data_IF_617362500108
#
_entry.id   IF_617362500108
#
_cell.length_a   1.000
_cell.length_b   1.000
_cell.length_c   1.000
_cell.angle_alpha   90.00
_cell.angle_beta   90.00
_cell.angle_gamma   90.00
#
_symmetry.space_group_name_H-M   'P 1'
#
loop_
_entity.id
_entity.type
_entity.pdbx_description
1 polymer ?
#
# COMPACT_ATOMS: atom_id res chain seq x y z
N UNK A 1 -1.12 -7.76 10.85
CA UNK A 1 -1.69 -7.59 9.37
C UNK A 1 -2.96 -7.70 9.43
N UNK A 2 -3.79 -7.18 8.84
CA UNK A 2 -4.96 -6.97 8.80
C UNK A 2 -5.58 -7.33 6.95
N UNK A 3 -6.59 -8.82 7.48
CA UNK A 3 -7.20 -9.14 6.02
C UNK A 3 -7.93 -7.63 5.39
N UNK A 4 -7.57 -7.51 4.20
CA UNK A 4 -8.31 -6.31 3.63
C UNK A 4 -9.35 -6.32 3.31
N UNK A 5 -10.15 -7.79 2.42
CA UNK A 5 -11.31 -8.05 2.09
C UNK A 5 -12.38 -8.04 3.37
N UNK A 6 -11.46 -8.16 4.21
CA UNK A 6 -12.76 -8.52 5.48
C UNK A 6 -12.73 -7.03 6.38
N UNK A 7 -11.56 -6.32 5.95
CA UNK A 7 -11.93 -5.12 6.47
C UNK A 7 -13.11 -4.21 5.98
N UNK A 8 -12.66 -4.33 4.57
CA UNK A 8 -13.79 -3.57 3.88
C UNK A 8 -15.08 -3.87 4.04
N UNK A 9 -15.51 -5.19 4.12
CA UNK A 9 -16.68 -5.79 4.48
C UNK A 9 -16.90 -5.04 5.61
N UNK A 10 -15.97 -4.83 6.99
CA UNK A 10 -16.35 -4.44 8.22
C UNK A 10 -16.81 -2.87 8.00
N UNK A 11 -15.96 -2.44 7.20
CA UNK A 11 -16.57 -0.87 7.20
C UNK A 11 -17.44 -0.57 6.20
N UNK A 12 -18.11 -1.44 5.16
CA UNK A 12 -19.23 -1.05 4.82
C UNK A 12 -20.79 -1.69 5.27
N UNK A 13 -20.25 -2.40 6.40
CA UNK A 13 -21.12 -2.83 7.61
C UNK A 13 -21.36 -1.45 8.41
N UNK A 14 -20.49 -1.14 8.89
CA UNK A 14 -20.20 -0.13 10.10
C UNK A 14 -20.95 1.00 8.96
N UNK A 15 -20.42 1.53 7.98
CA UNK A 15 -20.92 2.73 7.36
C UNK A 15 -22.42 2.44 7.24
N UNK A 16 -23.72 1.32 6.95
CA UNK A 16 -25.02 1.46 6.90
C UNK A 16 -26.08 1.99 8.48
N UNK A 17 -25.15 2.16 9.89
CA UNK A 17 -25.42 2.08 10.95
C UNK A 17 -24.73 3.94 11.33
N UNK A 18 -24.39 3.93 10.14
CA UNK A 18 -24.07 5.79 10.76
C UNK A 18 -25.35 6.82 10.18
N UNK A 19 -26.11 7.21 10.92
CA UNK A 19 -27.27 8.04 10.07
C UNK A 19 -26.99 9.19 9.23
N UNK A 20 -25.76 9.95 9.57
CA UNK A 20 -25.08 10.85 8.95
C UNK A 20 -24.54 10.84 7.20
N UNK A 21 -24.02 9.44 7.10
CA UNK A 21 -23.52 8.67 5.81
C UNK A 21 -24.59 8.68 4.95
N UNK A 22 -24.54 8.77 3.58
CA UNK A 22 -25.45 8.03 2.87
C UNK A 22 -24.28 7.46 1.27
N UNK A 23 -24.24 6.23 1.46
CA UNK A 23 -23.62 5.24 0.20
C UNK A 23 -24.17 5.57 -1.14
N UNK A 24 -24.11 5.79 -2.13
CA UNK A 24 -24.75 6.40 -3.32
C UNK A 24 -23.55 5.67 -4.32
N UNK A 25 -24.51 4.63 -5.02
CA UNK A 25 -23.55 3.69 -5.62
C UNK A 25 -23.30 3.56 -6.98
N UNK A 26 -22.40 4.04 -7.99
CA UNK A 26 -22.39 4.33 -9.52
C UNK A 26 -21.83 5.99 -9.68
N UNK A 27 -21.50 6.65 -9.15
CA UNK A 27 -21.71 8.51 -9.38
C UNK A 27 -20.25 9.07 -9.53
N UNK A 28 -19.28 8.28 -9.85
CA UNK A 28 -18.49 8.76 -9.23
C UNK A 28 -18.04 9.82 -10.69
N UNK A 29 -17.80 9.68 -11.66
CA UNK A 29 -17.49 10.79 -12.89
C UNK A 29 -18.56 11.29 -13.82
N UNK A 30 -19.51 11.19 -13.56
CA UNK A 30 -21.21 11.14 -14.41
C UNK A 30 -21.19 12.82 -13.66
N UNK A 31 -21.12 13.12 -12.51
CA UNK A 31 -21.42 14.41 -11.58
C UNK A 31 -20.60 15.41 -11.61
N UNK A 32 -19.02 15.12 -12.32
CA UNK A 32 -18.13 16.07 -12.65
C UNK A 32 -18.76 16.92 -13.68
N UNK A 33 -19.85 16.37 -14.82
CA UNK A 33 -19.94 17.02 -16.04
C UNK A 33 -21.64 17.22 -16.02
N UNK A 34 -22.51 17.13 -14.84
CA UNK A 34 -23.33 17.29 -14.80
C UNK A 34 -23.64 18.70 -14.04
N UNK A 35 -24.59 19.77 -15.14
CA UNK A 35 -24.40 21.15 -14.43
C UNK A 35 -25.49 21.23 -13.27
N UNK A 36 -25.68 19.84 -12.53
CA UNK A 36 -26.79 20.04 -11.19
C UNK A 36 -26.39 20.63 -10.03
N UNK A 37 -26.54 21.73 -10.36
CA UNK A 37 -26.29 23.19 -9.49
C UNK A 37 -26.58 22.58 -7.76
N UNK A 38 -27.52 21.86 -7.16
CA UNK A 38 -28.11 21.96 -6.29
C UNK A 38 -27.17 20.91 -4.99
N UNK A 39 -25.96 20.12 -5.55
CA UNK A 39 -25.21 19.58 -5.09
C UNK A 39 -23.87 20.74 -4.77
N UNK A 40 -24.16 21.75 -4.19
CA UNK A 40 -22.74 22.56 -3.33
C UNK A 40 -22.35 21.62 -1.97
N UNK A 41 -20.87 21.23 -2.37
CA UNK A 41 -19.95 20.28 -1.80
C UNK A 41 -18.83 21.14 -1.32
N UNK A 42 -18.89 21.47 0.16
CA UNK A 42 -18.08 22.14 1.34
C UNK A 42 -16.73 21.64 0.55
N UNK A 43 -16.62 20.10 0.61
CA UNK A 43 -15.45 19.42 0.25
C UNK A 43 -15.28 18.27 -0.22
N UNK A 44 -14.91 17.54 -1.52
CA UNK A 44 -14.65 16.51 -2.07
C UNK A 44 -13.67 15.77 -1.29
N UNK A 45 -13.75 14.55 -1.16
CA UNK A 45 -12.35 13.47 -0.69
C UNK A 45 -12.34 12.61 -1.94
N UNK A 46 -11.06 12.79 -2.77
CA UNK A 46 -10.54 11.66 -3.85
C UNK A 46 -9.97 10.52 -3.51
N UNK A 47 -10.38 9.00 -3.51
CA UNK A 47 -9.76 7.90 -3.13
C UNK A 47 -10.38 7.21 -3.85
N UNK A 48 -10.27 7.14 -4.96
CA UNK A 48 -10.60 6.16 -5.95
C UNK A 48 -9.16 5.00 -6.51
N UNK A 49 -7.92 5.19 -5.85
CA UNK A 49 -7.39 4.40 -6.08
C UNK A 49 -6.49 5.09 -6.82
N UNK A 50 -5.11 4.12 -7.66
CA UNK A 50 -3.89 4.86 -8.91
C UNK A 50 -4.66 4.88 -9.96
N UNK A 51 -5.73 4.62 -10.48
CA UNK A 51 -6.28 4.94 -11.60
C UNK A 51 -7.28 6.13 -11.49
N UNK A 52 -7.27 6.80 -10.71
CA UNK A 52 -8.20 8.07 -10.38
C UNK A 52 -8.73 8.77 -11.68
N UNK A 53 -9.81 8.60 -12.04
CA UNK A 53 -10.58 9.13 -13.34
C UNK A 53 -10.87 10.58 -12.65
N UNK A 54 -10.99 11.00 -11.19
CA UNK A 54 -11.49 12.24 -11.06
C UNK A 54 -10.22 13.01 -11.16
N UNK A 55 -8.77 12.40 -10.32
CA UNK A 55 -7.79 12.87 -10.50
C UNK A 55 -7.47 13.59 -11.61
N UNK A 56 -7.68 12.65 -12.84
CA UNK A 56 -7.24 13.11 -14.40
C UNK A 56 -7.94 14.43 -15.16
N UNK A 57 -9.42 14.31 -14.69
CA UNK A 57 -10.03 15.15 -14.75
C UNK A 57 -9.77 17.04 -14.25
N UNK A 58 -9.79 16.81 -13.13
CA UNK A 58 -8.83 17.73 -12.64
C UNK A 58 -7.70 18.74 -13.01
N UNK A 59 -6.91 17.64 -14.12
CA UNK A 59 -5.83 18.26 -14.12
C UNK A 59 -4.34 18.17 -13.55
N UNK A 60 -4.51 16.74 -12.63
CA UNK A 60 -3.85 17.16 -11.45
C UNK A 60 -1.69 15.67 -12.42
N UNK A 61 -1.38 16.07 -12.19
CA UNK A 61 -0.29 15.43 -12.84
C UNK A 61 0.39 14.64 -11.88
N UNK A 62 0.44 13.16 -12.45
CA UNK A 62 0.94 11.93 -11.70
C UNK A 62 1.94 11.62 -11.91
N UNK A 63 2.96 11.61 -11.71
CA UNK A 63 4.23 10.94 -12.07
C UNK A 63 4.41 9.46 -11.41
N UNK A 64 5.15 9.32 -12.55
CA UNK A 64 4.92 7.38 -12.20
C UNK A 64 6.03 7.15 -12.63
N UNK A 65 6.97 6.85 -11.82
CA UNK A 65 8.01 5.86 -11.56
C UNK A 65 7.85 4.53 -11.81
N UNK A 66 8.25 3.83 -12.90
CA UNK A 66 8.48 2.74 -12.67
C UNK A 66 9.16 1.41 -12.25
N UNK A 67 9.10 0.43 -11.83
CA UNK A 67 10.28 -0.19 -10.84
C UNK A 67 10.38 -1.46 -11.59
N UNK A 68 9.87 -1.75 -13.16
CA UNK A 68 9.89 -2.68 -14.07
C UNK A 68 9.65 -4.04 -13.76
N UNK A 69 9.28 -4.51 -12.01
CA UNK A 69 9.01 -5.04 -11.13
C UNK A 69 7.48 -5.51 -11.28
N UNK A 70 6.85 -6.90 -11.10
CA UNK A 70 5.22 -7.15 -10.67
C UNK A 70 5.33 -7.76 -9.38
N UNK A 71 4.25 -7.30 -8.95
CA UNK A 71 3.74 -8.06 -7.88
C UNK A 71 3.05 -8.60 -8.32
N UNK A 72 2.93 -10.49 -7.48
CA UNK A 72 2.44 -11.46 -7.40
C UNK A 72 1.25 -11.72 -5.93
N UNK A 73 0.35 -11.63 -5.82
CA UNK A 73 -0.47 -11.45 -4.67
C UNK A 73 -1.38 -12.69 -4.56
N UNK A 74 -0.94 -13.82 -3.64
CA UNK A 74 -1.73 -15.21 -3.65
C UNK A 74 -1.98 -15.37 -2.23
N UNK A 75 -3.19 -16.52 -1.60
CA UNK A 75 -3.67 -16.97 -0.56
C UNK A 75 -3.00 -18.62 -0.48
N UNK A 76 -2.24 -18.54 0.35
CA UNK A 76 -1.73 -20.22 0.50
C UNK A 76 -1.52 -20.80 2.41
N UNK A 77 -1.58 -22.31 2.31
CA UNK A 77 -1.66 -22.92 3.40
C UNK A 77 -0.39 -23.59 3.65
N UNK A 78 0.45 -23.69 4.42
CA UNK A 78 1.00 -24.01 4.62
C UNK A 78 1.50 -25.84 5.50
N UNK A 79 2.35 -26.46 5.32
CA UNK A 79 2.18 -27.76 6.44
C UNK A 79 2.64 -27.64 7.41
N UNK A 80 3.69 -26.28 7.59
CA UNK A 80 3.99 -25.75 9.32
C UNK A 80 3.03 -24.57 9.52
N UNK A 81 3.14 -24.31 10.80
CA UNK A 81 2.65 -22.79 11.13
C UNK A 81 3.63 -21.20 11.29
N UNK A 82 2.84 -20.54 10.67
CA UNK A 82 3.41 -19.31 10.89
C UNK A 82 4.03 -18.63 12.20
N UNK A 83 3.30 -19.09 13.56
CA UNK A 83 3.58 -18.76 14.51
C UNK A 83 3.42 -17.14 15.01
N UNK A 84 2.41 -16.52 13.83
CA UNK A 84 1.97 -15.32 14.00
C UNK A 84 3.14 -14.17 13.75
N UNK A 85 4.51 -14.84 12.72
CA UNK A 85 5.27 -14.47 12.33
C UNK A 85 5.17 -14.08 10.91
N UNK A 86 5.36 -12.20 10.76
CA UNK A 86 5.56 -12.15 9.12
C UNK A 86 6.93 -12.54 8.59
N UNK A 87 7.36 -13.29 7.76
CA UNK A 87 8.50 -13.69 7.31
C UNK A 87 8.58 -12.69 5.57
N UNK A 88 9.91 -12.80 4.61
CA UNK A 88 10.80 -11.92 4.12
C UNK A 88 11.76 -12.67 3.14
N UNK A 89 12.08 -12.94 1.92
CA UNK A 89 13.25 -13.30 1.27
C UNK A 89 13.57 -12.54 0.60
N UNK A 90 15.17 -12.52 0.20
CA UNK A 90 15.79 -11.35 -0.43
C UNK A 90 16.41 -12.39 -1.39
N UNK A 91 15.69 -12.77 -2.89
CA UNK A 91 17.00 -13.02 -3.34
C UNK A 91 17.35 -12.40 -4.67
N UNK A 92 18.42 -12.74 -4.79
CA UNK A 92 19.33 -11.85 -5.82
C UNK A 92 19.74 -12.85 -7.00
N UNK A 93 18.85 -12.86 -8.49
CA UNK A 93 19.27 -13.22 -9.61
C UNK A 93 19.74 -12.46 -10.45
N UNK A 94 20.45 -13.25 -11.36
CA UNK A 94 20.64 -13.37 -12.51
C UNK A 94 20.24 -13.80 -14.12
N UNK A 95 19.43 -13.01 -14.96
CA UNK A 95 19.22 -13.70 -16.10
C UNK A 95 19.52 -12.43 -17.50
N UNK A 96 20.10 -12.92 -17.95
CA UNK A 96 20.43 -12.43 -19.53
C UNK A 96 21.31 -11.13 -19.20
N UNK A 97 22.39 -10.31 -18.21
CA UNK A 97 23.01 -9.87 -17.78
C UNK A 97 22.34 -8.88 -17.34
N UNK A 98 20.89 -8.79 -16.65
CA UNK A 98 20.24 -8.34 -16.00
C UNK A 98 20.12 -8.74 -14.23
N UNK A 99 20.89 -8.24 -13.59
CA UNK A 99 20.20 -8.41 -12.03
C UNK A 99 18.96 -8.25 -11.67
N UNK A 100 18.46 -9.04 -10.93
CA UNK A 100 17.39 -8.49 -10.53
C UNK A 100 17.13 -8.84 -9.40
N UNK A 101 15.98 -8.84 -8.42
CA UNK A 101 16.14 -8.86 -6.76
C UNK A 101 14.19 -9.04 -6.84
N UNK A 102 14.32 -10.77 -6.51
CA UNK A 102 13.10 -11.16 -5.86
C UNK A 102 12.74 -11.00 -4.43
N UNK A 103 11.58 -10.58 -4.20
CA UNK A 103 10.91 -10.37 -2.81
C UNK A 103 9.83 -10.76 -2.29
N UNK A 104 10.09 -12.46 -1.69
CA UNK A 104 9.06 -13.10 -0.80
C UNK A 104 8.75 -12.59 -0.02
N UNK A 105 7.66 -12.03 0.39
CA UNK A 105 6.76 -11.94 1.64
C UNK A 105 5.43 -12.85 1.91
N UNK A 106 5.69 -13.20 3.22
CA UNK A 106 4.39 -14.03 4.12
C UNK A 106 3.63 -13.31 4.91
N UNK A 107 2.63 -13.32 4.43
CA UNK A 107 1.96 -12.33 5.72
C UNK A 107 0.70 -12.97 6.90
N UNK A 108 1.28 -13.35 7.52
CA UNK A 108 -0.25 -14.26 8.88
C UNK A 108 -1.36 -13.94 8.13
N UNK A 109 -1.68 -14.94 7.89
CA UNK A 109 -3.52 -14.39 8.11
C UNK A 109 -4.11 -15.12 8.98
N UNK A 110 -5.49 -14.82 9.94
CA UNK A 110 -6.32 -15.49 10.33
C UNK A 110 -7.16 -16.53 9.62
N UNK A 111 -7.47 -17.74 9.76
CA UNK A 111 -7.86 -19.18 9.11
C UNK A 111 -8.73 -18.86 8.52
N UNK A 112 -8.59 -19.72 6.86
CA UNK A 112 -9.77 -19.85 6.20
C UNK A 112 -10.49 -21.09 6.61
N UNK A 113 -11.62 -21.32 6.48
CA UNK A 113 -12.80 -22.32 7.11
C UNK A 113 -12.22 -24.01 7.02
N UNK A 114 -11.26 -24.02 6.28
CA UNK A 114 -10.39 -25.59 6.00
C UNK A 114 -9.07 -25.47 6.44
N UNK A 115 -8.13 -24.58 6.97
CA UNK A 115 -7.01 -24.76 7.31
C UNK A 115 -6.48 -24.94 8.57
N UNK A 116 -5.73 -25.84 8.91
CA UNK A 116 -5.26 -26.07 10.47
C UNK A 116 -4.69 -23.99 10.94
N UNK A 117 -5.39 -24.17 11.90
CA UNK A 117 -4.80 -22.92 12.67
C UNK A 117 -3.50 -22.04 12.37
N UNK A 118 -3.16 -21.39 12.07
CA UNK A 118 -1.63 -20.46 11.66
C UNK A 118 -0.60 -21.10 11.06
N UNK A 119 -1.81 -22.26 9.66
CA UNK A 119 -1.07 -22.49 8.30
C UNK A 119 -1.35 -21.43 7.26
N UNK A 120 -2.02 -20.24 7.35
CA UNK A 120 -2.44 -19.42 6.39
C UNK A 120 -1.53 -18.15 6.34
N UNK A 121 -1.23 -17.56 4.72
CA UNK A 121 -0.58 -16.58 4.56
C UNK A 121 -0.52 -16.16 3.51
N UNK A 122 -0.79 -14.81 3.52
CA UNK A 122 -0.92 -13.67 2.30
C UNK A 122 0.65 -13.91 1.64
N UNK A 123 0.70 -14.25 0.20
CA UNK A 123 2.14 -14.21 -0.39
C UNK A 123 1.73 -12.28 -1.05
N UNK A 124 3.04 -12.05 -1.13
CA UNK A 124 3.11 -10.93 -1.91
C UNK A 124 4.60 -11.05 -2.56
N UNK A 125 4.77 -11.23 -3.62
CA UNK A 125 5.92 -12.17 -4.33
C UNK A 125 6.90 -11.04 -5.45
N UNK A 126 7.66 -9.72 -5.07
CA UNK A 126 7.69 -8.89 -6.18
C UNK A 126 9.10 -9.99 -6.64
N UNK A 127 8.96 -9.44 -8.29
CA UNK A 127 9.42 -10.01 -9.21
C UNK A 127 9.46 -9.74 -10.62
N UNK A 128 10.44 -9.31 -11.58
CA UNK A 128 10.80 -8.90 -12.62
C UNK A 128 9.64 -9.60 -13.31
N UNK A 129 9.11 -8.23 -14.36
CA UNK A 129 7.55 -8.68 -15.48
C UNK A 129 7.52 -9.71 -16.13
N UNK A 130 9.12 -10.69 -17.05
CA UNK A 130 9.19 -11.65 -17.17
C UNK A 130 8.89 -13.02 -16.52
N UNK A 131 9.12 -12.76 -15.45
CA UNK A 131 8.79 -14.07 -14.12
C UNK A 131 8.18 -14.15 -14.07
N UNK A 132 7.29 -12.68 -13.57
CA UNK A 132 5.71 -12.65 -13.24
C UNK A 132 4.72 -13.61 -13.95
N UNK A 133 5.00 -13.07 -15.63
CA UNK A 133 4.43 -14.04 -16.60
C UNK A 133 4.80 -15.79 -16.46
N UNK A 134 6.02 -15.94 -16.04
CA UNK A 134 6.34 -17.52 -16.24
C UNK A 134 5.58 -17.78 -15.07
N UNK A 135 5.52 -17.49 -14.19
CA UNK A 135 5.10 -17.64 -12.89
C UNK A 135 3.35 -17.82 -12.36
N UNK A 136 2.53 -16.96 -13.69
CA UNK A 136 1.20 -16.46 -13.49
C UNK A 136 0.51 -17.89 -14.67
N UNK A 137 1.35 -18.76 -15.31
CA UNK A 137 1.16 -19.40 -16.46
C UNK A 137 1.24 -21.04 -15.85
N UNK A 138 2.00 -21.20 -14.83
CA UNK A 138 2.09 -22.31 -13.74
C UNK A 138 0.61 -22.81 -13.58
N UNK A 139 0.68 -24.34 -13.09
CA UNK A 139 -0.46 -24.70 -13.00
C UNK A 139 -0.45 -24.49 -11.19
N UNK A 140 -1.47 -24.47 -10.19
CA UNK A 140 -1.84 -23.97 -9.06
C UNK A 140 -0.12 -24.74 -7.95
N UNK A 141 -0.56 -26.50 -8.64
CA UNK A 141 0.94 -27.40 -7.91
C UNK A 141 1.99 -26.69 -7.97
N UNK A 142 1.99 -26.26 -9.27
CA UNK A 142 4.01 -26.01 -9.96
C UNK A 142 4.06 -24.72 -9.02
N UNK A 143 3.16 -24.06 -8.85
CA UNK A 143 3.33 -22.23 -8.26
C UNK A 143 3.39 -22.46 -7.09
N UNK A 144 3.08 -23.50 -5.87
CA UNK A 144 3.30 -23.75 -4.84
C UNK A 144 4.48 -23.97 -4.35
N UNK A 145 4.82 -25.28 -5.03
CA UNK A 145 6.20 -25.90 -4.61
C UNK A 145 7.59 -24.91 -5.64
N UNK A 146 7.30 -23.88 -6.43
CA UNK A 146 7.96 -22.58 -6.42
C UNK A 146 8.03 -21.54 -5.10
N UNK A 147 6.91 -21.15 -5.02
CA UNK A 147 6.87 -20.72 -3.96
C UNK A 147 7.72 -21.00 -2.43
N UNK A 148 7.06 -22.25 -1.80
CA UNK A 148 8.18 -23.16 -0.95
C UNK A 148 9.50 -23.17 -1.15
N UNK A 149 10.35 -23.19 -2.63
CA UNK A 149 11.76 -23.42 -2.75
C UNK A 149 12.31 -21.94 -2.75
N UNK A 150 11.32 -20.84 -2.92
CA UNK A 150 11.93 -19.70 -2.40
C UNK A 150 11.93 -19.23 -1.47
N UNK A 151 11.15 -19.69 -0.41
CA UNK A 151 10.57 -19.77 0.84
C UNK A 151 11.63 -20.33 1.74
N UNK A 152 12.56 -21.35 0.88
CA UNK A 152 13.50 -22.12 1.44
C UNK A 152 12.47 -23.03 2.73
N UNK A 153 11.10 -23.70 1.69
CA UNK A 153 10.45 -24.45 2.58
C UNK A 153 10.26 -24.01 4.31
N UNK A 154 10.60 -22.18 4.75
CA UNK A 154 10.00 -22.33 5.51
C UNK A 154 8.94 -22.90 6.62
N UNK A 155 7.55 -22.86 5.93
CA UNK A 155 6.32 -23.43 6.09
C UNK A 155 5.72 -24.67 5.42
N UNK A 156 7.30 -25.37 5.48
CA UNK A 156 6.99 -26.70 4.41
C UNK A 156 6.39 -26.92 3.51
N UNK A 157 5.83 -28.08 2.97
CA UNK A 157 4.63 -27.90 1.56
C UNK A 157 3.59 -26.58 1.65
N UNK A 158 3.50 -25.96 0.45
CA UNK A 158 2.68 -25.40 0.40
C UNK A 158 1.44 -25.41 -0.60
N UNK A 159 -0.08 -25.05 -0.30
CA UNK A 159 -1.13 -25.08 -1.24
C UNK A 159 -1.28 -23.68 -1.52
N UNK A 160 -1.94 -23.64 -2.97
CA UNK A 160 -2.82 -22.56 -3.48
C UNK A 160 -3.92 -22.76 -3.11
N UNK A 161 -4.84 -22.01 -2.31
CA UNK A 161 -5.93 -21.87 -1.86
C UNK A 161 -6.99 -20.83 -2.83
N UNK A 162 -6.00 -19.49 -3.07
CA UNK A 162 -6.98 -18.55 -3.96
C UNK A 162 -6.53 -18.24 -5.67
N UNK A 163 -6.80 -17.87 -5.89
CA UNK A 163 -6.74 -17.23 -7.26
C UNK A 163 -5.33 -16.09 -6.74
N UNK A 164 -4.62 -16.27 -7.98
CA UNK A 164 -3.53 -15.56 -7.83
C UNK A 164 -3.64 -13.94 -8.63
N UNK A 165 -3.20 -13.05 -8.29
CA UNK A 165 -3.13 -11.25 -8.80
C UNK A 165 -1.81 -10.45 -9.09
N UNK A 166 -1.94 -10.14 -10.23
CA UNK A 166 -0.05 -9.77 -10.55
C UNK A 166 -1.00 -8.35 -10.72
N UNK A 167 0.18 -7.49 -10.55
CA UNK A 167 0.10 -5.96 -11.12
C UNK A 167 1.36 -5.48 -10.68
N UNK A 168 1.86 -4.46 -12.22
CA UNK A 168 3.20 -3.80 -12.16
C UNK A 168 3.17 -2.70 -10.85
N UNK A 169 4.34 -2.92 -10.29
CA UNK A 169 4.89 -1.77 -8.96
C UNK A 169 5.63 -0.84 -9.25
N UNK A 170 5.25 0.20 -9.20
CA UNK A 170 5.38 1.89 -9.71
C UNK A 170 5.64 2.78 -8.56
N UNK A 171 6.49 3.55 -8.08
CA UNK A 171 6.14 4.76 -7.36
C UNK A 171 5.65 6.09 -7.96
N UNK A 172 4.19 6.09 -7.68
CA UNK A 172 3.69 7.18 -8.18
C UNK A 172 3.18 8.77 -7.34
N UNK A 173 3.23 9.75 -7.60
CA UNK A 173 2.83 11.03 -6.72
C UNK A 173 1.97 11.97 -7.94
N UNK A 174 0.81 12.34 -6.88
CA UNK A 174 0.33 13.41 -7.62
C UNK A 174 1.08 14.86 -7.00
N UNK A 175 1.16 16.10 -8.18
CA UNK A 175 1.82 17.31 -8.36
C UNK A 175 0.97 18.27 -6.92
N UNK A 176 -0.28 17.94 -6.85
CA UNK A 176 -1.51 18.72 -6.29
C UNK A 176 -2.37 17.76 -5.39
N UNK A 177 -2.37 18.22 -4.00
CA UNK A 177 -3.42 17.11 -3.44
C UNK A 177 -4.22 17.27 -3.04
N UNK A 178 -4.29 18.68 -3.37
CA UNK A 178 -5.82 19.87 -2.71
C UNK A 178 -5.79 20.85 -3.58
N UNK A 179 -7.21 21.26 -4.03
CA UNK A 179 -7.45 22.18 -5.12
C UNK A 179 -8.93 22.96 -4.54
N UNK A 180 -9.04 23.45 -5.77
CA UNK A 180 -10.74 24.19 -6.09
C UNK A 180 -11.06 23.76 -7.61
N UNK A 181 -12.31 23.22 -7.87
CA UNK A 181 -13.12 23.00 -8.60
C UNK A 181 -14.11 23.77 -8.96
N UNK A 182 -14.68 24.40 -10.13
CA UNK A 182 -16.10 25.20 -10.66
C UNK A 182 -17.02 24.96 -9.66
N UNK A 183 -17.24 23.01 -9.94
CA UNK A 183 -18.67 22.52 -9.76
C UNK A 183 -18.20 21.45 -8.41
N UNK A 184 -17.25 21.55 -8.11
CA UNK A 184 -16.90 20.12 -7.22
C UNK A 184 -16.73 21.08 -5.89
N UNK A 185 -16.22 22.48 -5.80
CA UNK A 185 -15.99 23.23 -4.61
C UNK A 185 -14.52 22.98 -4.16
N UNK A 186 -14.37 22.65 -3.46
CA UNK A 186 -12.95 22.47 -2.57
C UNK A 186 -12.61 21.23 -3.12
N UNK A 187 -11.66 20.37 -2.99
CA UNK A 187 -10.98 18.98 -3.42
C UNK A 187 -10.14 18.81 -2.67
N UNK A 188 -9.80 17.12 -2.11
CA UNK A 188 -8.52 16.65 -1.55
C UNK A 188 -8.49 15.28 -2.29
N UNK A 189 -7.09 14.80 -2.36
CA UNK A 189 -6.86 13.32 -2.79
C UNK A 189 -6.11 12.93 -1.37
N UNK A 190 -6.54 11.52 -1.15
CA UNK A 190 -6.06 10.45 -0.44
C UNK A 190 -5.72 8.86 -0.96
N UNK A 191 -5.14 8.50 -0.13
CA UNK A 191 -4.46 7.00 -0.30
C UNK A 191 -3.91 6.87 -1.81
N UNK A 192 -4.15 5.57 -2.44
CA UNK A 192 -3.38 5.71 -3.94
C UNK A 192 -3.92 6.62 -4.75
N UNK A 193 -4.80 7.71 -4.95
CA UNK A 193 -5.11 8.54 -5.86
C UNK A 193 -4.30 9.99 -5.38
N UNK A 194 -3.44 10.45 -4.70
CA UNK A 194 -2.81 10.76 -4.20
C UNK A 194 -1.21 10.57 -4.25
N UNK A 195 -0.92 8.79 -3.86
CA UNK A 195 0.01 8.67 -4.00
C UNK A 195 0.32 7.09 -4.27
N UNK A 196 1.28 6.49 -4.36
CA UNK A 196 1.22 4.87 -4.47
C UNK A 196 2.74 4.55 -4.40
N UNK A 197 3.12 3.96 -3.55
CA UNK A 197 4.89 2.98 -2.38
C UNK A 197 5.08 2.17 -3.15
N UNK A 198 6.06 1.38 -3.52
CA UNK A 198 6.30 0.01 -3.36
C UNK A 198 5.68 -0.59 -2.01
N UNK A 199 5.48 -1.68 -2.34
CA UNK A 199 4.61 -2.82 -1.43
C UNK A 199 5.99 -3.37 -0.50
N UNK A 200 7.07 -3.09 -0.24
CA UNK A 200 8.11 -3.63 0.02
C UNK A 200 8.05 -4.15 2.06
N UNK A 201 7.15 -3.16 1.84
CA UNK A 201 6.71 -3.17 3.82
C UNK A 201 5.35 -3.55 3.93
N UNK A 202 4.27 -3.67 2.82
CA UNK A 202 3.06 -3.71 3.20
C UNK A 202 2.13 -2.31 3.31
N UNK A 203 2.90 -1.16 3.73
CA UNK A 203 2.39 0.07 4.36
C UNK A 203 1.64 0.47 2.79
N UNK A 204 0.83 0.56 1.91
CA UNK A 204 0.31 1.16 1.08
C UNK A 204 -1.03 1.43 1.82
N UNK A 205 -1.80 0.78 2.23
CA UNK A 205 -2.99 1.05 3.05
C UNK A 205 -2.57 1.63 4.05
N UNK A 206 -1.73 1.49 5.06
CA UNK A 206 -1.12 2.56 6.50
C UNK A 206 -1.25 3.51 5.98
N UNK A 207 -0.56 3.68 5.39
CA UNK A 207 -0.13 5.48 4.19
C UNK A 207 -1.66 5.98 3.85
N UNK A 208 -2.28 5.18 3.22
CA UNK A 208 -4.18 5.60 3.18
C UNK A 208 -4.65 6.19 3.87
N UNK A 209 -4.52 4.92 5.00
CA UNK A 209 -5.05 5.25 6.67
C UNK A 209 -4.85 6.49 7.59
N UNK A 210 -3.41 7.08 7.46
CA UNK A 210 -3.01 7.50 7.80
C UNK A 210 -3.18 9.26 7.16
N UNK A 211 -3.37 9.30 5.86
CA UNK A 211 -3.90 10.52 5.34
C UNK A 211 -5.56 10.75 5.54
N UNK A 212 -6.36 9.46 5.89
CA UNK A 212 -7.71 10.00 6.50
C UNK A 212 -7.27 10.40 7.99
N UNK A 213 -6.47 9.76 8.83
CA UNK A 213 -6.51 10.20 9.92
C UNK A 213 -5.80 11.62 9.77
N UNK A 214 -5.17 11.98 9.01
CA UNK A 214 -4.23 13.73 9.33
C UNK A 214 -5.47 14.16 8.68
N UNK A 215 -6.06 14.15 7.88
CA UNK A 215 -7.69 14.86 7.07
C UNK A 215 -8.52 15.47 7.93
N UNK A 216 -8.80 14.43 8.90
CA UNK A 216 -9.97 14.32 10.03
C UNK A 216 -9.55 15.07 10.74
N UNK A 217 -8.11 14.56 11.40
CA UNK A 217 -7.30 15.60 12.21
C UNK A 217 -7.35 17.08 12.00
N UNK A 218 -7.07 17.81 10.92
CA UNK A 218 -6.94 19.46 10.26
C UNK A 218 -8.45 19.25 10.12
N UNK A 219 -9.82 18.43 9.95
CA UNK A 219 -11.13 19.07 9.54
C UNK A 219 -11.48 19.06 11.25
N UNK A 220 -11.25 18.38 12.06
CA UNK A 220 -11.51 18.24 13.59
C UNK A 220 -11.01 20.12 14.05
N UNK A 221 -10.23 20.89 13.62
CA UNK A 221 -9.64 22.22 14.38
C UNK A 221 -11.03 23.03 13.79
N UNK A 222 -11.49 22.85 12.35
CA UNK A 222 -12.38 23.50 12.26
C UNK A 222 -13.60 23.69 13.48
N UNK A 223 -14.30 22.28 13.58
CA UNK A 223 -14.99 22.26 14.85
C UNK A 223 -14.98 22.67 16.15
N UNK A 224 -13.48 22.88 16.25
CA UNK A 224 -13.37 23.04 17.90
C UNK A 224 -12.12 24.63 18.01
N UNK A 225 -11.28 24.90 17.39
CA UNK A 225 -10.84 25.84 17.66
C UNK A 225 -11.03 27.34 16.25
N UNK A 226 -11.28 26.78 14.95
CA UNK A 226 -11.28 27.63 13.84
C UNK A 226 -12.83 27.68 13.35
N UNK A 227 -13.96 27.50 13.88
CA UNK A 227 -15.20 26.81 13.51
C UNK A 227 -15.65 27.99 12.29
N UNK A 228 -15.13 29.37 12.37
CA UNK A 228 -15.37 30.33 11.10
C UNK A 228 -14.50 29.85 9.94
N UNK A 229 -14.14 29.11 9.85
CA UNK A 229 -13.55 28.57 8.54
C UNK A 229 -14.23 27.84 8.00
N UNK A 230 -14.47 27.58 6.88
CA UNK A 230 -15.02 26.43 6.07
C UNK A 230 -14.15 25.24 6.00
N UNK A 231 -15.19 23.69 5.75
CA UNK A 231 -14.48 22.93 5.39
C UNK A 231 -13.66 22.45 4.67
N UNK A 232 -13.80 23.04 3.74
CA UNK A 232 -13.10 23.36 2.18
C UNK A 232 -12.17 24.87 1.94
N UNK A 233 -11.68 25.00 3.60
CA UNK A 233 -10.91 26.03 3.42
C UNK A 233 -9.52 25.71 2.88
N UNK A 234 -8.99 26.29 1.87
CA UNK A 234 -7.65 25.92 1.37
C UNK A 234 -6.21 26.21 2.24
N UNK A 235 -6.38 27.01 3.79
CA UNK A 235 -5.42 27.40 4.36
C UNK A 235 -5.44 25.73 4.87
N UNK A 236 -6.56 24.94 5.40
CA UNK A 236 -6.71 23.48 6.24
C UNK A 236 -6.36 22.60 5.33
N UNK A 237 -6.77 22.56 3.98
CA UNK A 237 -6.49 21.28 3.12
C UNK A 237 -4.92 21.38 2.89
N UNK A 238 -4.53 22.71 2.47
CA UNK A 238 -3.10 22.62 2.51
C UNK A 238 -2.02 22.08 3.94
N UNK A 239 -2.71 22.08 5.12
CA UNK A 239 -1.88 21.78 6.22
C UNK A 239 -2.02 20.14 6.19
N UNK A 240 -3.14 19.93 5.77
CA UNK A 240 -2.65 17.95 5.23
C UNK A 240 -2.13 17.87 4.04
N UNK A 241 -1.93 18.49 3.29
CA UNK A 241 -0.96 18.43 1.74
C UNK A 241 0.47 18.34 2.43
N UNK A 242 0.58 19.14 3.33
CA UNK A 242 1.88 19.05 3.64
C UNK A 242 2.66 18.28 4.26
N UNK A 243 1.91 18.13 5.17
CA UNK A 243 2.12 17.30 6.40
C UNK A 243 2.84 15.81 5.67
N UNK A 244 1.42 15.19 5.15
CA UNK A 244 0.68 13.79 4.05
C UNK A 244 1.93 13.91 3.12
N UNK A 245 2.27 14.83 2.17
CA UNK A 245 3.48 15.10 1.22
C UNK A 245 4.78 14.63 1.73
N UNK A 246 5.21 15.57 3.04
CA UNK A 246 6.63 15.15 3.86
C UNK A 246 6.76 13.65 4.25
N UNK A 247 5.70 13.24 4.77
CA UNK A 247 5.56 11.54 5.36
C UNK A 247 5.62 10.54 3.90
N UNK A 248 5.30 10.92 3.29
CA UNK A 248 5.46 9.90 1.89
C UNK A 248 6.38 10.36 0.81
N UNK A 249 7.07 11.27 1.02
CA UNK A 249 8.35 11.53 0.25
C UNK A 249 9.33 10.64 1.67
N UNK A 250 9.24 11.00 3.19
CA UNK A 250 10.38 10.26 3.65
C UNK A 250 10.34 8.74 3.58
N UNK A 251 8.93 8.45 3.80
CA UNK A 251 8.84 6.60 3.15
C UNK A 251 9.39 6.51 1.77
N UNK A 252 9.11 6.93 1.39
CA UNK A 252 9.63 6.47 -0.37
C UNK A 252 10.74 6.63 -0.52
N UNK A 253 11.25 7.78 0.09
CA UNK A 253 13.15 7.86 -0.04
C UNK A 253 13.94 6.65 0.84
N UNK A 254 13.12 6.01 1.98
CA UNK A 254 13.48 4.94 2.82
C UNK A 254 13.90 3.47 1.83
N UNK A 255 12.44 3.52 1.39
CA UNK A 255 11.85 2.32 0.45
C UNK A 255 13.12 2.30 -0.28
N UNK A 256 13.22 3.57 -1.04
CA UNK A 256 13.89 3.46 -2.14
C UNK A 256 15.48 2.81 -2.01
N UNK A 257 15.89 3.60 -1.00
CA UNK A 257 17.19 3.48 -0.50
C UNK A 257 17.66 1.82 -0.06
N UNK A 258 16.37 1.51 0.59
CA UNK A 258 16.09 0.18 0.94
C UNK A 258 16.58 -1.08 -0.26
N UNK A 259 15.57 -0.80 -1.21
CA UNK A 259 15.58 -1.69 -2.52
C UNK A 259 17.06 -1.01 -3.09
N UNK A 260 17.43 -0.14 -3.23
CA UNK A 260 18.59 0.10 -3.80
C UNK A 260 19.54 -0.72 -3.44
N UNK A 261 19.86 -0.40 -1.89
CA UNK A 261 20.94 -1.66 -1.05
C UNK A 261 20.96 -2.48 -0.87
N UNK A 262 19.67 -3.37 -1.55
CA UNK A 262 19.23 -4.78 -1.34
C UNK A 262 19.71 -5.18 -2.93
N UNK A 263 19.03 -4.64 -4.10
CA UNK A 263 19.57 -4.90 -5.05
C UNK A 263 21.08 -4.79 -5.49
N UNK A 264 21.39 -4.29 -4.80
CA UNK A 264 23.03 -4.52 -5.40
C UNK A 264 24.28 -5.41 -4.47
N UNK A 265 24.93 -6.07 -4.83
CA UNK A 265 25.58 -7.40 -5.22
C UNK A 265 27.00 -7.49 -5.15
N UNK A 266 27.32 -6.05 -4.86
CA UNK A 266 28.61 -5.89 -4.64
C UNK A 266 29.23 -6.44 -3.08
N UNK A 267 30.48 -7.20 -3.40
CA UNK A 267 30.93 -7.63 -1.89
C UNK A 267 31.24 -6.54 -0.58
N UNK A 268 31.84 -5.51 -0.99
CA UNK A 268 32.18 -4.37 0.14
C UNK A 268 30.55 -4.13 0.79
N UNK A 269 29.28 -3.37 -0.04
CA UNK A 269 28.44 -2.87 0.16
C UNK A 269 27.29 -3.94 0.97
N UNK A 270 27.45 -5.56 0.46
CA UNK A 270 26.94 -6.44 1.50
C UNK A 270 27.17 -7.06 2.49
N UNK A 271 28.68 -6.81 2.71
CA UNK A 271 29.41 -6.56 4.47
C UNK A 271 28.53 -5.50 5.41
N UNK A 272 28.80 -4.66 4.63
CA UNK A 272 28.17 -2.98 5.31
C UNK A 272 26.57 -3.01 5.78
N UNK A 273 25.66 -3.86 4.72
CA UNK A 273 24.24 -3.98 5.21
C UNK A 273 24.24 -4.81 6.17
N UNK A 274 25.29 -5.97 6.01
CA UNK A 274 24.88 -7.25 6.96
C UNK A 274 25.48 -6.55 8.58
N UNK A 275 26.88 -5.58 8.56
CA UNK A 275 26.88 -5.16 9.90
C UNK A 275 26.33 -4.28 10.48
N UNK A 276 25.48 -3.35 9.48
CA UNK A 276 24.40 -2.35 9.57
C UNK A 276 22.94 -2.97 10.09
N UNK A 277 22.95 -3.96 9.41
CA UNK A 277 21.76 -4.70 9.87
C UNK A 277 21.92 -6.13 11.65
N UNK A 278 23.02 -6.03 11.86
CA UNK A 278 22.95 -6.56 12.84
C UNK A 278 23.49 -5.06 14.07
N UNK A 279 23.76 -3.88 13.32
CA UNK A 279 24.01 -3.34 14.09
C UNK A 279 22.12 -2.50 14.62
N UNK A 280 21.98 -2.57 13.75
CA UNK A 280 20.14 -1.95 13.71
C UNK A 280 19.58 -2.85 14.91
N UNK A 281 19.89 -4.57 14.55
CA UNK A 281 18.92 -5.34 15.31
C UNK A 281 19.85 -5.29 17.35
N UNK A 282 20.47 -4.45 17.23
CA UNK A 282 21.41 -4.38 18.93
C UNK A 282 21.12 -3.14 19.48
N UNK A 283 20.26 -2.30 18.38
CA UNK A 283 20.19 -0.96 18.63
C UNK A 283 19.14 -0.65 19.78
N UNK A 284 18.31 -1.70 20.21
CA UNK A 284 17.20 -1.12 21.04
C UNK A 284 16.51 -0.21 21.32
N UNK A 285 16.93 0.78 21.46
CA UNK A 285 16.25 2.17 21.30
C UNK A 285 15.71 2.59 19.85
N UNK A 286 16.51 2.61 18.97
CA UNK A 286 16.44 2.73 17.31
C UNK A 286 15.70 2.22 16.85
N UNK A 287 15.94 0.66 17.32
CA UNK A 287 14.92 -0.12 16.70
C UNK A 287 13.14 -0.20 16.98
N UNK A 288 13.62 0.51 18.44
CA UNK A 288 11.70 0.79 18.91
C UNK A 288 11.31 1.59 18.30
N UNK A 289 11.72 2.91 18.20
CA UNK A 289 11.54 3.85 17.57
C UNK A 289 11.01 3.88 15.83
N UNK A 290 12.10 2.91 15.38
CA UNK A 290 11.80 2.73 13.51
C UNK A 290 10.86 2.19 14.11
N UNK A 291 10.11 1.11 14.62
CA UNK A 291 9.20 0.32 14.69
C UNK A 291 7.82 0.77 14.69
N UNK A 292 7.94 1.46 16.22
CA UNK A 292 7.04 2.44 16.52
C UNK A 292 6.52 3.87 15.31
N UNK A 293 7.06 4.51 14.71
CA UNK A 293 7.03 5.17 13.31
C UNK A 293 6.32 4.52 12.13
N UNK A 294 6.71 2.94 11.59
CA UNK A 294 6.32 1.76 11.17
C UNK A 294 4.89 1.73 11.19
N UNK A 295 4.70 1.41 12.77
CA UNK A 295 3.31 1.38 12.81
C UNK A 295 2.30 2.68 13.53
N UNK A 296 3.47 3.39 13.06
CA UNK A 296 2.51 4.77 12.62
C UNK A 296 1.72 5.31 14.05
N UNK A 297 2.64 4.87 14.93
CA UNK A 297 2.32 4.89 16.62
C UNK A 297 3.38 6.62 16.97
#
# INVERSE_FOLDING_TARGET
>A
IVDVPALEAQLLQAVKYQPLITVLEQVASAHLQSQNTDLRRDLTVICEGKNSVTRDLLGVEFEVTPYHQHAIAARLTGSLPHNGQAMQWFKNGDTNNQKYSEIVAFLPLSEPDQAQPGNSVALVWSVAEQRAKALMALNPEEFAAEVATHSEHALGEMRLYSERATWPLQLARADKWVGKHPIMGSWALAGDAAHTVHPLSGQGLNLGLADVAQLANVLSVVKHKEFWRPVGDMKLLRRYERARKLDALALGTVTDGLQQLFARTESPLQALRNWGMQGFERSGGLKQWVTKRAMGL
#
